data_IF_465658692556
#
_entry.id   IF_465658692556
#
_cell.length_a   1.000
_cell.length_b   1.000
_cell.length_c   1.000
_cell.angle_alpha   90.00
_cell.angle_beta   90.00
_cell.angle_gamma   90.00
#
_symmetry.space_group_name_H-M   'P 1'
#
loop_
_entity.id
_entity.type
_entity.pdbx_description
1 polymer ?
#
# COMPACT_ATOMS: atom_id res chain seq x y z
N UNK A 1 54.42 38.69 92.15
CA UNK A 1 54.32 39.01 93.38
C UNK A 1 54.99 38.14 94.15
N UNK A 2 56.20 38.66 95.44
CA UNK A 2 56.95 38.47 96.30
C UNK A 2 56.55 38.33 97.49
N UNK A 3 57.05 37.54 98.46
CA UNK A 3 57.17 37.47 99.67
C UNK A 3 56.20 37.18 100.52
N UNK A 4 56.92 35.65 101.60
CA UNK A 4 57.08 36.02 103.11
C UNK A 4 58.05 35.28 103.34
N UNK A 5 59.11 36.24 104.46
CA UNK A 5 60.46 35.69 105.21
C UNK A 5 60.05 34.32 105.64
N UNK A 6 60.76 33.34 106.32
CA UNK A 6 61.81 33.41 107.11
C UNK A 6 61.72 34.22 108.72
N UNK A 7 61.21 32.87 109.47
CA UNK A 7 61.66 32.80 111.31
C UNK A 7 62.41 31.56 111.11
N UNK A 8 63.70 32.39 112.35
CA UNK A 8 64.77 31.31 112.63
C UNK A 8 64.49 30.52 113.26
N UNK A 9 65.65 29.65 113.06
CA UNK A 9 66.17 28.42 113.97
C UNK A 9 67.47 28.46 114.23
N UNK A 10 68.43 29.15 114.57
CA UNK A 10 69.61 29.38 115.10
C UNK A 10 70.51 28.64 115.69
N UNK A 11 70.02 27.71 116.55
CA UNK A 11 71.02 27.42 117.41
C UNK A 11 71.36 25.89 117.41
N UNK A 12 70.53 24.98 116.49
CA UNK A 12 70.90 23.38 116.34
C UNK A 12 71.83 23.21 115.32
N UNK A 13 71.66 24.40 114.05
CA UNK A 13 72.68 24.36 113.12
C UNK A 13 74.15 24.29 113.41
N UNK A 14 74.37 25.51 114.62
CA UNK A 14 75.52 25.98 115.01
C UNK A 14 76.24 24.74 115.91
N UNK A 15 75.47 24.24 116.43
CA UNK A 15 76.31 22.44 117.73
C UNK A 15 76.43 21.73 116.52
N UNK A 16 75.60 21.41 115.54
CA UNK A 16 75.98 20.26 114.96
C UNK A 16 77.38 20.80 113.77
N UNK A 17 77.68 21.61 113.43
CA UNK A 17 78.64 22.45 112.32
C UNK A 17 79.98 22.32 113.95
N UNK A 18 79.64 22.93 115.13
CA UNK A 18 81.05 22.00 116.34
C UNK A 18 80.88 21.16 116.95
N UNK A 19 80.51 20.20 116.49
CA UNK A 19 80.65 18.79 116.40
C UNK A 19 80.78 18.03 115.44
N UNK A 20 80.35 18.40 113.92
CA UNK A 20 81.45 17.78 112.91
C UNK A 20 82.97 18.44 112.72
N UNK A 21 83.08 20.34 112.97
CA UNK A 21 84.48 20.34 113.25
C UNK A 21 85.50 19.74 114.35
N UNK A 22 84.60 19.54 115.81
CA UNK A 22 85.26 18.80 116.46
C UNK A 22 86.05 17.38 115.76
N UNK A 23 84.85 16.74 115.23
CA UNK A 23 85.44 14.95 114.51
C UNK A 23 85.99 15.45 113.64
N UNK A 24 86.25 16.79 112.71
CA UNK A 24 87.16 16.97 112.15
C UNK A 24 88.69 17.25 112.59
N UNK A 25 88.52 17.84 113.61
CA UNK A 25 90.03 18.03 114.21
C UNK A 25 90.52 16.49 115.43
N UNK A 26 89.58 15.75 115.54
CA UNK A 26 90.72 14.52 115.61
C UNK A 26 90.89 14.17 114.43
N UNK A 27 92.11 14.41 113.83
CA UNK A 27 92.94 13.87 112.71
C UNK A 27 92.30 12.79 112.18
N UNK A 28 91.43 12.70 111.20
CA UNK A 28 91.20 11.68 110.11
C UNK A 28 91.94 10.28 110.25
N UNK A 29 92.22 9.31 111.49
CA UNK A 29 92.93 8.54 111.58
C UNK A 29 92.74 7.38 109.95
N UNK A 30 92.90 8.02 109.02
CA UNK A 30 92.77 6.92 107.93
C UNK A 30 93.66 5.66 107.93
N UNK A 31 94.86 5.74 108.81
CA UNK A 31 95.68 4.56 108.63
C UNK A 31 95.20 3.06 110.06
N UNK A 32 94.42 3.80 110.86
CA UNK A 32 93.70 3.16 112.21
C UNK A 32 92.33 2.74 111.00
N UNK A 33 91.86 3.54 110.44
CA UNK A 33 90.82 2.80 110.41
C UNK A 33 90.58 2.15 108.76
N UNK A 34 92.23 2.41 107.92
CA UNK A 34 92.17 1.93 107.03
C UNK A 34 91.48 0.76 106.55
N UNK A 35 91.52 -0.30 107.37
CA UNK A 35 90.86 -1.50 107.18
C UNK A 35 89.61 -1.40 107.11
N UNK A 36 88.95 -0.85 108.08
CA UNK A 36 86.95 -0.42 108.22
C UNK A 36 86.68 0.19 107.10
N UNK A 37 87.39 1.15 106.16
CA UNK A 37 87.54 1.37 105.20
C UNK A 37 87.26 1.01 104.31
N UNK A 38 88.42 0.04 104.07
CA UNK A 38 88.62 -1.29 102.89
C UNK A 38 87.51 -2.38 103.15
N UNK A 39 86.98 -2.74 103.85
CA UNK A 39 86.04 -3.53 104.46
C UNK A 39 84.65 -2.88 103.83
N UNK A 40 84.23 -1.42 104.33
CA UNK A 40 83.06 -1.20 103.53
C UNK A 40 82.73 -0.75 102.03
N UNK A 41 84.42 -0.40 101.36
CA UNK A 41 84.29 -0.52 100.19
C UNK A 41 84.31 -1.66 99.16
N UNK A 42 84.51 -2.59 99.86
CA UNK A 42 84.29 -3.64 99.12
C UNK A 42 83.18 -4.15 99.18
N UNK A 43 82.12 -4.32 100.36
CA UNK A 43 80.67 -4.17 100.72
C UNK A 43 80.40 -3.91 99.66
N UNK A 44 80.26 -2.06 99.20
CA UNK A 44 79.49 -1.16 98.23
C UNK A 44 80.06 -1.62 97.16
N UNK A 45 81.27 -2.50 96.28
CA UNK A 45 81.31 -2.70 94.96
C UNK A 45 80.74 -4.07 94.68
N UNK A 46 80.84 -5.65 95.43
CA UNK A 46 79.75 -6.26 95.27
C UNK A 46 78.59 -6.01 95.20
N UNK A 47 77.30 -5.00 95.46
CA UNK A 47 76.02 -4.99 95.59
C UNK A 47 75.97 -4.53 94.22
N UNK A 48 76.44 -3.62 93.08
CA UNK A 48 75.95 -3.34 92.34
C UNK A 48 76.93 -3.20 90.72
N UNK A 49 77.89 -3.85 90.62
CA UNK A 49 78.74 -3.44 89.38
C UNK A 49 79.22 -4.83 89.27
N UNK A 50 79.20 -5.29 87.67
CA UNK A 50 79.58 -5.83 86.79
C UNK A 50 81.46 -5.86 86.64
N UNK A 51 81.79 -5.04 87.27
CA UNK A 51 83.28 -4.82 87.21
C UNK A 51 84.20 -5.48 87.96
N UNK A 52 85.35 -6.24 87.78
CA UNK A 52 85.70 -7.01 88.56
C UNK A 52 86.80 -6.49 89.33
N UNK A 53 86.79 -6.87 90.65
CA UNK A 53 87.77 -6.49 91.99
C UNK A 53 89.06 -6.61 91.72
N UNK A 54 89.46 -7.23 90.64
CA UNK A 54 90.85 -7.53 90.62
C UNK A 54 91.74 -6.33 89.80
N UNK A 55 90.91 -5.18 89.46
CA UNK A 55 91.11 -3.78 88.66
C UNK A 55 92.23 -3.13 89.84
N UNK A 56 91.82 -3.40 91.04
CA UNK A 56 92.48 -2.31 92.21
C UNK A 56 93.44 -2.97 92.51
N UNK A 57 93.82 -4.43 93.10
CA UNK A 57 95.23 -4.48 93.24
C UNK A 57 95.10 -6.48 93.37
N UNK A 58 96.33 -6.54 92.27
CA UNK A 58 96.39 -8.13 91.73
C UNK A 58 97.36 -9.13 92.57
N UNK A 59 97.53 -8.77 93.15
CA UNK A 59 98.77 -9.49 94.25
C UNK A 59 97.76 -9.20 95.68
N UNK A 60 96.70 -9.49 95.73
CA UNK A 60 96.17 -9.30 97.23
C UNK A 60 95.06 -10.69 97.22
N UNK A 61 95.61 -11.60 98.27
CA UNK A 61 94.81 -12.79 97.96
C UNK A 61 93.81 -12.87 98.78
N UNK A 62 92.93 -12.12 99.16
CA UNK A 62 91.78 -11.88 99.98
C UNK A 62 90.86 -11.33 98.61
N UNK A 63 91.48 -10.81 97.69
CA UNK A 63 90.72 -9.95 96.75
C UNK A 63 90.43 -10.99 95.79
N UNK A 64 91.52 -12.21 95.41
CA UNK A 64 91.10 -13.29 94.33
C UNK A 64 90.71 -14.13 95.13
N UNK A 65 90.33 -14.60 96.33
CA UNK A 65 89.15 -15.39 97.13
C UNK A 65 87.64 -14.98 96.88
N UNK A 66 87.58 -13.72 96.90
CA UNK A 66 86.46 -12.53 96.81
C UNK A 66 85.79 -13.13 95.20
N UNK A 67 87.11 -12.22 94.51
CA UNK A 67 86.63 -12.61 92.83
C UNK A 67 86.30 -13.91 92.74
N UNK A 68 87.37 -15.03 93.29
CA UNK A 68 86.38 -16.41 92.63
C UNK A 68 85.36 -16.43 93.13
N UNK A 69 84.92 -16.12 93.79
CA UNK A 69 83.27 -16.49 94.98
C UNK A 69 82.60 -15.61 94.14
N UNK A 70 82.91 -14.45 93.29
CA UNK A 70 81.93 -13.65 92.61
C UNK A 70 81.49 -14.80 91.16
N UNK A 71 82.68 -14.51 90.95
CA UNK A 71 82.18 -15.61 89.65
C UNK A 71 81.79 -17.11 89.77
N UNK A 72 81.70 -17.67 90.59
CA UNK A 72 81.16 -18.98 90.89
C UNK A 72 80.30 -18.79 90.93
N UNK A 73 79.64 -17.47 91.78
CA UNK A 73 78.03 -17.01 91.97
C UNK A 73 77.66 -16.42 90.54
N UNK A 74 78.34 -15.81 89.84
CA UNK A 74 77.76 -15.55 88.39
C UNK A 74 77.76 -17.18 87.80
N UNK A 75 78.59 -17.97 87.45
CA UNK A 75 78.81 -19.16 86.73
C UNK A 75 76.86 -20.04 87.47
N UNK A 76 76.95 -19.79 88.81
CA UNK A 76 75.82 -20.52 89.36
C UNK A 76 74.53 -20.11 88.38
N UNK A 77 74.53 -18.39 88.91
CA UNK A 77 73.15 -17.68 88.14
C UNK A 77 73.37 -17.95 86.87
N UNK A 78 74.36 -17.63 85.87
CA UNK A 78 74.21 -18.56 84.44
C UNK A 78 73.71 -19.49 84.09
N UNK A 79 73.94 -20.31 85.02
CA UNK A 79 73.46 -22.13 84.39
C UNK A 79 71.75 -22.07 85.51
N UNK A 80 71.32 -21.54 86.05
CA UNK A 80 70.42 -21.37 86.45
C UNK A 80 69.68 -20.51 85.74
N UNK A 81 69.93 -19.61 84.94
CA UNK A 81 69.28 -18.35 83.86
C UNK A 81 68.93 -19.76 82.65
N UNK A 82 69.85 -20.36 82.21
CA UNK A 82 70.10 -21.73 81.63
C UNK A 82 69.27 -22.70 81.59
N UNK A 83 69.44 -23.03 82.74
CA UNK A 83 68.27 -24.22 83.00
C UNK A 83 67.08 -24.05 83.22
N UNK A 84 66.46 -22.72 83.41
CA UNK A 84 65.19 -21.89 83.47
C UNK A 84 65.03 -21.68 82.00
N UNK A 85 65.75 -21.22 80.89
CA UNK A 85 65.22 -20.81 79.82
C UNK A 85 65.29 -22.22 78.92
N UNK A 86 65.85 -23.42 79.24
CA UNK A 86 65.61 -24.92 78.64
C UNK A 86 64.76 -25.25 79.16
N UNK A 87 64.15 -25.49 80.62
CA UNK A 87 62.75 -25.79 81.01
C UNK A 87 61.27 -24.35 80.46
N UNK A 88 61.84 -23.53 80.13
CA UNK A 88 60.80 -22.71 80.03
C UNK A 88 60.51 -22.95 77.77
N UNK A 89 61.56 -23.80 77.40
CA UNK A 89 61.13 -23.62 75.80
C UNK A 89 60.74 -25.54 75.62
N UNK A 90 61.18 -26.21 76.73
CA UNK A 90 60.72 -27.38 76.83
C UNK A 90 58.96 -27.19 77.38
N UNK A 91 59.00 -26.70 78.40
CA UNK A 91 57.30 -26.02 78.67
C UNK A 91 56.58 -25.62 77.04
N UNK A 92 57.35 -24.79 77.00
CA UNK A 92 56.75 -24.18 75.44
C UNK A 92 56.55 -25.54 74.37
N UNK A 93 57.46 -25.62 73.75
CA UNK A 93 57.27 -27.02 72.97
C UNK A 93 56.30 -28.14 73.17
N UNK A 94 55.79 -28.59 74.59
CA UNK A 94 55.62 -29.42 75.23
C UNK A 94 53.78 -29.06 75.20
N UNK A 95 53.26 -27.57 74.66
CA UNK A 95 51.90 -26.80 75.01
C UNK A 95 51.48 -26.46 73.37
N UNK A 96 52.67 -26.25 72.55
CA UNK A 96 52.43 -25.73 71.02
C UNK A 96 52.98 -27.06 70.51
N UNK A 97 53.65 -27.74 70.98
CA UNK A 97 53.65 -29.65 69.64
C UNK A 97 54.81 -29.02 69.22
N UNK A 98 55.42 -27.95 69.06
CA UNK A 98 56.36 -27.22 68.31
C UNK A 98 57.49 -26.57 68.85
N UNK A 99 58.81 -26.91 68.35
CA UNK A 99 60.14 -26.27 69.01
C UNK A 99 60.31 -24.45 68.90
N UNK A 100 60.19 -24.19 69.66
CA UNK A 100 60.48 -22.84 69.48
C UNK A 100 61.44 -21.98 68.40
N UNK A 101 61.41 -21.86 67.47
CA UNK A 101 62.59 -21.75 66.29
C UNK A 101 63.61 -20.73 66.80
N UNK A 102 65.23 -21.54 66.73
CA UNK A 102 65.43 -20.36 67.07
C UNK A 102 66.09 -19.23 65.81
N UNK A 103 66.06 -18.16 66.38
CA UNK A 103 66.28 -17.01 65.47
C UNK A 103 67.86 -16.90 65.58
N UNK A 104 68.50 -17.19 64.41
CA UNK A 104 69.75 -16.69 64.41
C UNK A 104 70.35 -15.67 63.45
N UNK A 105 71.24 -15.28 64.12
CA UNK A 105 71.77 -13.79 64.18
C UNK A 105 72.00 -13.76 62.53
N UNK A 106 71.19 -12.63 61.62
CA UNK A 106 71.21 -12.98 60.70
C UNK A 106 70.15 -13.44 59.25
N UNK A 107 69.40 -14.43 59.82
CA UNK A 107 68.13 -15.05 59.42
C UNK A 107 66.90 -14.46 58.87
N UNK A 108 67.03 -13.10 59.94
CA UNK A 108 65.76 -11.87 59.54
C UNK A 108 66.01 -11.12 58.95
N UNK A 109 67.46 -10.77 58.50
CA UNK A 109 67.85 -10.04 57.37
C UNK A 109 68.13 -10.54 56.42
N UNK A 110 67.91 -11.93 56.24
CA UNK A 110 67.57 -12.54 54.75
C UNK A 110 66.36 -13.04 54.07
N UNK A 111 65.83 -13.10 55.59
CA UNK A 111 63.96 -12.83 55.07
C UNK A 111 63.20 -11.67 54.89
N UNK A 112 64.13 -10.93 55.65
CA UNK A 112 63.98 -9.49 54.95
C UNK A 112 64.24 -9.08 53.41
N UNK A 113 65.19 -9.29 52.96
CA UNK A 113 65.77 -8.94 51.79
C UNK A 113 64.73 -9.77 50.96
N UNK A 114 64.53 -11.24 51.03
CA UNK A 114 63.81 -11.87 50.08
C UNK A 114 62.11 -11.61 50.30
N UNK A 115 61.65 -10.91 51.40
CA UNK A 115 60.09 -10.72 51.67
C UNK A 115 60.21 -9.26 50.82
N UNK A 116 61.29 -8.19 50.62
CA UNK A 116 61.31 -7.20 50.39
C UNK A 116 61.29 -7.59 48.33
N UNK A 117 62.07 -8.63 48.08
CA UNK A 117 62.22 -8.93 46.27
C UNK A 117 60.93 -9.60 46.28
N UNK A 118 60.32 -10.40 46.86
CA UNK A 118 58.57 -11.02 46.41
C UNK A 118 57.77 -10.01 46.82
N UNK A 119 57.80 -8.39 47.39
CA UNK A 119 56.88 -7.89 47.55
C UNK A 119 57.32 -7.00 46.01
N UNK A 120 58.60 -6.46 46.02
CA UNK A 120 58.50 -5.45 44.43
C UNK A 120 58.19 -6.43 43.59
N UNK A 121 58.15 -7.97 43.33
CA UNK A 121 57.89 -8.55 42.04
C UNK A 121 55.84 -8.59 42.39
N UNK A 122 55.52 -8.78 43.35
CA UNK A 122 53.51 -8.93 43.80
C UNK A 122 53.78 -7.41 43.03
N UNK A 123 54.44 -6.67 43.17
CA UNK A 123 53.81 -5.17 43.02
C UNK A 123 53.86 -5.10 41.17
N UNK A 124 55.01 -5.42 41.11
CA UNK A 124 55.01 -5.13 39.39
C UNK A 124 53.80 -6.37 38.66
N UNK A 125 53.72 -7.21 39.27
CA UNK A 125 52.57 -8.59 38.40
C UNK A 125 51.08 -7.91 38.45
N UNK A 126 51.05 -6.97 40.19
CA UNK A 126 49.83 -6.15 40.16
C UNK A 126 49.59 -5.06 39.64
N UNK A 127 50.26 -4.41 39.14
CA UNK A 127 50.44 -3.54 38.39
C UNK A 127 50.21 -3.49 36.60
N UNK A 128 51.14 -4.92 36.35
CA UNK A 128 50.53 -5.58 35.11
C UNK A 128 48.81 -6.08 34.66
N UNK A 129 48.68 -6.59 35.88
CA UNK A 129 47.16 -7.06 35.87
C UNK A 129 45.98 -5.74 35.29
N UNK A 130 46.44 -4.61 36.31
CA UNK A 130 45.80 -4.15 36.34
C UNK A 130 45.65 -3.20 35.22
N UNK A 131 46.90 -3.13 34.29
CA UNK A 131 47.04 -2.13 33.42
C UNK A 131 46.05 -3.58 32.00
N UNK A 132 46.33 -5.00 32.29
CA UNK A 132 45.84 -5.99 31.19
C UNK A 132 44.32 -5.77 31.56
N UNK A 133 43.81 -5.43 32.51
CA UNK A 133 42.62 -5.13 32.82
C UNK A 133 41.64 -3.81 32.13
N UNK A 134 42.38 -3.07 32.17
CA UNK A 134 42.14 -1.68 31.66
C UNK A 134 42.40 -1.47 30.37
N UNK A 135 43.33 -2.39 29.07
CA UNK A 135 43.50 -2.22 28.28
C UNK A 135 42.04 -3.52 28.05
N UNK A 136 41.90 -4.57 28.35
CA UNK A 136 40.41 -5.43 28.33
C UNK A 136 39.36 -4.51 28.19
N UNK A 137 38.83 -3.89 29.22
CA UNK A 137 37.35 -2.64 29.25
C UNK A 137 37.63 -2.10 28.16
N UNK A 138 39.19 -1.59 27.65
CA UNK A 138 39.08 0.06 26.61
C UNK A 138 38.73 -0.97 24.96
N UNK A 139 39.46 -2.35 25.06
CA UNK A 139 38.77 -3.28 23.59
C UNK A 139 37.52 -3.44 23.93
N UNK A 140 36.92 -4.44 24.97
CA UNK A 140 35.93 -4.63 25.27
C UNK A 140 34.74 -3.39 24.50
N UNK A 141 34.81 -2.28 25.21
CA UNK A 141 34.22 -1.06 24.85
C UNK A 141 34.11 -0.67 23.14
N UNK A 142 35.10 -0.61 22.56
CA UNK A 142 35.40 -0.42 21.26
C UNK A 142 35.02 -1.69 20.34
N UNK A 143 34.94 -2.67 21.21
CA UNK A 143 34.59 -3.99 19.88
C UNK A 143 32.71 -3.98 20.05
N UNK A 144 32.63 -3.34 21.33
CA UNK A 144 30.95 -3.56 21.21
C UNK A 144 30.42 -2.10 19.81
N UNK A 145 31.09 -0.72 20.35
CA UNK A 145 30.76 0.20 19.49
C UNK A 145 30.74 -0.20 17.96
N UNK A 146 31.92 -1.01 17.77
CA UNK A 146 32.03 -1.52 15.95
C UNK A 146 31.20 -2.74 15.98
N UNK A 147 30.73 -3.29 16.46
CA UNK A 147 29.78 -4.13 16.37
C UNK A 147 28.22 -3.37 16.24
N UNK A 148 28.16 -2.56 16.82
CA UNK A 148 26.65 -1.97 16.95
C UNK A 148 26.82 -0.93 15.36
N UNK A 149 28.13 -0.57 14.67
CA UNK A 149 28.07 0.00 13.68
C UNK A 149 27.98 -0.78 12.35
N UNK A 150 28.64 -2.02 12.77
CA UNK A 150 28.72 -2.94 11.99
C UNK A 150 27.24 -3.49 11.66
N UNK A 151 26.45 -3.71 12.65
CA UNK A 151 25.32 -4.29 12.63
C UNK A 151 24.24 -3.13 11.75
N UNK A 152 24.87 -1.94 12.09
CA UNK A 152 23.65 -0.91 11.40
C UNK A 152 23.56 -0.64 9.64
N UNK A 153 25.24 -1.12 9.66
CA UNK A 153 25.63 -0.85 8.27
C UNK A 153 24.98 -1.61 7.05
N UNK A 154 25.32 -3.43 7.91
CA UNK A 154 24.95 -4.57 7.30
C UNK A 154 22.93 -4.68 6.99
N UNK A 155 22.20 -3.34 8.07
CA UNK A 155 20.81 -3.67 7.82
C UNK A 155 21.09 -2.29 6.82
N UNK A 156 21.31 -1.66 6.64
CA UNK A 156 21.18 -0.57 5.82
C UNK A 156 21.87 -1.81 4.12
N UNK A 157 23.16 -2.14 4.09
CA UNK A 157 23.32 -2.80 2.65
C UNK A 157 22.71 -4.04 2.64
N UNK A 158 21.55 -4.44 3.90
CA UNK A 158 20.33 -4.94 3.46
C UNK A 158 19.07 -4.74 2.57
N UNK A 159 19.16 -3.31 3.03
CA UNK A 159 17.93 -2.61 2.16
C UNK A 159 17.99 -2.30 1.07
N UNK A 160 19.09 -1.60 0.76
CA UNK A 160 19.85 -1.68 -0.57
C UNK A 160 19.57 -2.99 -1.63
N UNK A 161 20.21 -3.72 -0.87
CA UNK A 161 20.00 -5.14 -1.75
C UNK A 161 18.50 -5.70 -2.14
N UNK A 162 17.45 -5.38 -1.07
CA UNK A 162 16.44 -5.69 -1.18
C UNK A 162 15.57 -4.46 -2.29
N UNK A 163 16.24 -3.15 -2.30
CA UNK A 163 16.02 -2.17 -3.27
C UNK A 163 16.31 -2.79 -4.61
N UNK A 164 17.72 -3.05 -4.93
CA UNK A 164 18.46 -3.24 -6.18
C UNK A 164 17.50 -4.53 -6.79
N UNK A 165 17.23 -5.27 -6.08
CA UNK A 165 16.21 -6.15 -6.41
C UNK A 165 14.89 -6.42 -6.65
N UNK A 166 14.48 -5.68 -6.29
CA UNK A 166 12.98 -4.57 -6.83
C UNK A 166 13.32 -3.70 -8.08
N UNK A 167 14.75 -3.55 -8.44
CA UNK A 167 14.66 -2.21 -9.35
C UNK A 167 14.73 -3.66 -10.73
N UNK A 168 15.66 -4.29 -10.47
CA UNK A 168 16.05 -5.72 -11.25
C UNK A 168 15.01 -6.31 -11.54
N UNK A 169 13.89 -6.58 -10.72
CA UNK A 169 12.34 -7.18 -10.99
C UNK A 169 11.55 -6.10 -11.71
N UNK A 170 11.61 -4.97 -11.40
CA UNK A 170 10.67 -3.79 -12.51
C UNK A 170 11.17 -4.10 -14.20
N UNK A 171 12.54 -4.02 -13.80
CA UNK A 171 13.79 -3.62 -15.20
C UNK A 171 13.29 -4.61 -15.89
N UNK A 172 13.25 -6.37 -15.26
CA UNK A 172 13.08 -7.73 -16.34
C UNK A 172 11.26 -7.41 -16.75
N UNK A 173 10.50 -7.15 -15.79
CA UNK A 173 8.99 -7.17 -16.10
C UNK A 173 9.03 -5.95 -17.13
N UNK A 174 9.83 -4.91 -17.25
CA UNK A 174 9.70 -3.66 -18.29
C UNK A 174 10.02 -4.89 -19.92
N UNK A 175 11.45 -4.81 -19.26
CA UNK A 175 11.65 -5.66 -20.45
C UNK A 175 11.01 -6.99 -21.16
N UNK A 176 10.14 -7.63 -20.50
CA UNK A 176 9.30 -8.51 -20.78
C UNK A 176 7.85 -7.78 -21.82
N UNK A 177 7.22 -7.02 -20.97
CA UNK A 177 6.30 -6.27 -21.30
C UNK A 177 6.52 -5.48 -22.79
N UNK A 178 7.67 -4.76 -22.59
CA UNK A 178 8.59 -4.08 -23.97
C UNK A 178 9.83 -4.82 -24.72
N UNK A 179 9.44 -6.63 -25.34
CA UNK A 179 10.06 -7.02 -26.41
C UNK A 179 11.02 -6.04 -26.93
N UNK A 180 12.48 -6.50 -27.43
CA UNK A 180 13.07 -5.45 -28.07
C UNK A 180 13.09 -4.85 -29.86
N UNK A 181 11.87 -5.62 -29.88
CA UNK A 181 11.13 -5.29 -31.58
C UNK A 181 10.32 -4.21 -31.02
N UNK A 182 10.28 -3.81 -30.09
CA UNK A 182 8.99 -3.38 -29.81
C UNK A 182 9.28 -1.55 -29.24
N UNK A 183 10.53 -1.86 -28.85
CA UNK A 183 11.54 -0.57 -28.18
C UNK A 183 11.63 0.22 -29.38
N UNK A 184 11.35 1.22 -29.07
CA UNK A 184 11.57 2.34 -30.24
C UNK A 184 12.84 3.29 -29.35
N UNK A 185 13.35 3.75 -30.21
CA UNK A 185 14.82 4.60 -29.77
C UNK A 185 14.09 6.04 -29.58
N UNK A 186 14.64 7.05 -29.17
CA UNK A 186 14.47 8.35 -28.54
C UNK A 186 14.54 9.20 -29.89
N UNK A 187 14.69 8.80 -30.80
CA UNK A 187 15.05 9.56 -32.12
C UNK A 187 13.94 9.02 -33.02
N UNK A 188 13.22 7.58 -32.86
CA UNK A 188 12.66 6.97 -34.15
C UNK A 188 11.06 7.15 -33.33
N UNK A 189 11.04 7.41 -31.47
CA UNK A 189 9.93 8.21 -31.14
C UNK A 189 9.52 9.21 -31.24
N UNK A 190 10.51 10.54 -31.71
CA UNK A 190 9.95 11.62 -31.91
C UNK A 190 9.16 11.74 -33.35
N UNK A 191 10.15 10.88 -34.28
CA UNK A 191 9.77 10.75 -35.45
C UNK A 191 8.53 10.08 -35.83
N UNK A 192 8.14 9.03 -35.17
CA UNK A 192 6.76 8.58 -35.40
C UNK A 192 5.89 9.70 -34.65
N UNK A 193 5.96 10.11 -33.51
CA UNK A 193 5.06 11.37 -32.94
C UNK A 193 5.02 12.35 -33.88
N UNK A 194 5.80 13.11 -34.49
CA UNK A 194 5.60 13.97 -35.78
C UNK A 194 4.91 13.51 -37.19
N UNK A 195 5.35 12.66 -37.20
CA UNK A 195 4.59 11.31 -38.13
C UNK A 195 2.62 11.27 -38.06
N UNK A 196 2.92 10.63 -36.65
CA UNK A 196 1.17 10.83 -36.01
C UNK A 196 0.54 12.15 -35.66
N UNK A 197 1.47 13.19 -35.58
CA UNK A 197 0.67 14.72 -35.55
C UNK A 197 0.61 15.60 -36.92
N UNK A 198 0.95 15.40 -38.00
CA UNK A 198 0.83 15.07 -39.02
C UNK A 198 -0.48 14.59 -39.34
N UNK A 199 -0.54 13.32 -39.35
CA UNK A 199 -1.42 12.42 -39.59
C UNK A 199 -3.12 12.73 -38.71
N UNK A 200 -2.72 13.22 -37.24
CA UNK A 200 -4.16 13.48 -36.63
C UNK A 200 -4.40 15.09 -37.01
N UNK A 201 -3.50 15.99 -37.58
CA UNK A 201 -3.78 17.38 -38.40
C UNK A 201 -4.19 17.31 -39.80
N UNK A 202 -4.19 15.96 -40.67
CA UNK A 202 -5.08 15.65 -41.41
C UNK A 202 -6.27 15.40 -41.19
N UNK A 203 -6.63 14.08 -40.47
CA UNK A 203 -7.53 13.81 -39.96
C UNK A 203 -8.87 15.09 -39.24
N UNK A 204 -8.09 15.74 -38.26
CA UNK A 204 -9.00 17.12 -38.16
C UNK A 204 -9.36 17.77 -39.18
N UNK A 205 -8.70 17.73 -40.00
CA UNK A 205 -8.79 18.50 -41.32
C UNK A 205 -10.34 18.20 -42.42
N UNK A 206 -9.63 16.81 -42.79
CA UNK A 206 -10.77 15.71 -43.03
C UNK A 206 -12.41 15.82 -42.52
N UNK A 207 -11.96 15.90 -41.18
CA UNK A 207 -13.15 15.84 -40.33
C UNK A 207 -14.08 17.36 -40.42
N UNK A 208 -13.33 18.19 -40.55
CA UNK A 208 -13.92 19.65 -40.70
C UNK A 208 -14.50 19.43 -41.76
N UNK A 209 -13.87 18.98 -42.95
CA UNK A 209 -14.57 19.41 -44.15
C UNK A 209 -15.95 18.29 -44.27
N UNK A 210 -15.70 16.87 -44.14
CA UNK A 210 -17.16 16.44 -43.72
C UNK A 210 -18.05 16.75 -43.09
N UNK A 211 -17.81 17.79 -41.90
CA UNK A 211 -18.44 18.38 -41.26
C UNK A 211 -19.44 19.34 -42.21
N UNK A 212 -18.41 20.09 -42.38
CA UNK A 212 -19.06 21.33 -43.44
C UNK A 212 -19.82 20.80 -44.64
N UNK A 213 -19.83 19.36 -44.95
CA UNK A 213 -20.43 19.20 -45.61
C UNK A 213 -21.85 18.64 -45.28
N UNK A 214 -21.85 18.06 -44.38
CA UNK A 214 -22.69 16.96 -43.50
C UNK A 214 -23.73 18.48 -43.33
N UNK A 215 -22.85 19.89 -42.78
CA UNK A 215 -23.78 21.01 -42.18
C UNK A 215 -24.65 21.77 -43.30
N UNK A 216 -23.89 21.58 -44.94
CA UNK A 216 -24.83 22.31 -46.46
C UNK A 216 -25.77 21.07 -46.48
N UNK A 217 -25.57 19.76 -46.59
CA UNK A 217 -26.86 18.81 -47.17
C UNK A 217 -27.75 18.69 -46.28
N UNK A 218 -27.62 19.18 -44.31
CA UNK A 218 -28.25 18.96 -43.66
C UNK A 218 -29.30 20.38 -43.72
N UNK A 219 -28.94 21.78 -44.18
CA UNK A 219 -29.23 22.96 -44.72
C UNK A 219 -30.05 22.68 -45.95
N UNK A 220 -29.72 21.56 -47.21
CA UNK A 220 -30.44 21.67 -48.14
C UNK A 220 -31.92 20.67 -48.16
N UNK A 221 -31.24 19.56 -47.39
CA UNK A 221 -32.66 19.03 -46.54
C UNK A 221 -33.85 19.70 -45.68
N UNK A 222 -33.50 20.77 -44.79
CA UNK A 222 -34.06 21.57 -44.36
C UNK A 222 -35.07 22.20 -45.46
N UNK A 223 -34.18 22.97 -46.51
CA UNK A 223 -34.86 23.64 -47.74
C UNK A 223 -35.65 22.38 -48.46
N UNK A 224 -35.77 21.50 -48.80
CA UNK A 224 -36.20 20.69 -49.58
C UNK A 224 -38.08 20.31 -48.73
N UNK A 225 -37.23 19.86 -47.24
CA UNK A 225 -38.55 19.46 -46.51
C UNK A 225 -39.39 20.63 -46.45
N UNK A 226 -39.05 22.16 -46.44
CA UNK A 226 -40.01 23.13 -46.28
C UNK A 226 -40.85 23.43 -47.46
N UNK A 227 -39.76 23.19 -48.89
CA UNK A 227 -40.57 23.10 -49.96
C UNK A 227 -41.68 22.03 -50.31
N UNK A 228 -41.54 21.15 -49.87
CA UNK A 228 -42.69 19.66 -49.77
C UNK A 228 -43.72 19.52 -48.97
N UNK A 229 -43.24 20.94 -48.15
CA UNK A 229 -44.32 21.04 -47.15
C UNK A 229 -45.17 22.05 -47.64
N UNK A 230 -45.14 22.78 -48.44
CA UNK A 230 -45.16 23.93 -48.89
C UNK A 230 -46.52 23.19 -50.38
N UNK A 231 -45.21 22.64 -51.23
CA UNK A 231 -46.11 21.82 -52.27
C UNK A 231 -46.89 20.91 -51.66
N UNK A 232 -47.09 20.10 -50.80
CA UNK A 232 -48.13 19.57 -49.82
C UNK A 232 -49.74 20.31 -49.48
N UNK A 233 -49.37 21.21 -48.75
CA UNK A 233 -50.48 22.65 -49.16
C UNK A 233 -51.04 22.66 -49.97
N UNK A 234 -49.88 23.41 -50.92
CA UNK A 234 -50.83 23.19 -52.47
C UNK A 234 -51.69 22.66 -53.18
N UNK A 235 -51.00 21.25 -53.16
CA UNK A 235 -51.72 20.31 -53.54
C UNK A 235 -52.74 19.82 -52.86
N UNK A 236 -53.23 20.01 -51.25
CA UNK A 236 -54.13 19.49 -50.90
C UNK A 236 -55.46 20.88 -50.89
N UNK A 237 -55.10 21.99 -51.05
CA UNK A 237 -55.63 22.80 -51.90
C UNK A 237 -56.66 22.80 -53.46
N UNK A 238 -55.41 22.14 -54.21
CA UNK A 238 -56.21 21.98 -55.45
C UNK A 238 -56.64 20.62 -55.26
N UNK A 239 -56.28 19.72 -54.70
CA UNK A 239 -57.22 18.45 -54.27
C UNK A 239 -58.62 18.86 -53.93
N UNK A 240 -58.98 19.91 -52.51
CA UNK A 240 -59.94 20.10 -52.15
C UNK A 240 -60.64 20.97 -53.57
N UNK A 241 -60.26 21.80 -54.30
CA UNK A 241 -60.85 22.08 -55.56
C UNK A 241 -61.31 21.25 -56.80
N UNK A 242 -60.45 20.33 -56.58
CA UNK A 242 -60.90 19.33 -57.62
C UNK A 242 -61.74 18.34 -56.97
N UNK A 243 -61.87 18.10 -55.68
CA UNK A 243 -63.07 17.76 -55.23
C UNK A 243 -64.11 18.47 -55.16
N UNK A 244 -64.13 19.78 -54.99
CA UNK A 244 -65.59 20.47 -54.82
C UNK A 244 -66.10 20.54 -56.28
N UNK A 245 -65.54 20.43 -57.33
CA UNK A 245 -65.83 20.61 -58.92
C UNK A 245 -66.37 19.23 -59.31
N UNK A 246 -65.46 18.22 -58.86
CA UNK A 246 -66.31 16.87 -58.69
C UNK A 246 -67.55 16.64 -58.32
N UNK A 247 -67.88 16.89 -57.00
CA UNK A 247 -68.95 16.94 -56.01
C UNK A 247 -70.05 17.82 -56.66
N UNK A 248 -69.62 19.07 -57.15
CA UNK A 248 -70.74 19.48 -57.94
C UNK A 248 -71.33 19.01 -59.72
N UNK A 249 -69.97 18.02 -60.06
CA UNK A 249 -70.57 17.53 -61.26
C UNK A 249 -71.66 16.27 -60.89
N UNK A 250 -71.09 15.43 -59.55
CA UNK A 250 -71.79 14.47 -59.02
C UNK A 250 -73.35 14.86 -58.62
N UNK A 251 -73.21 15.96 -57.89
CA UNK A 251 -74.45 16.30 -57.62
C UNK A 251 -75.63 17.24 -58.83
N UNK A 252 -74.57 16.97 -59.58
CA UNK A 252 -75.51 17.94 -60.85
C UNK A 252 -75.83 16.58 -62.42
N UNK A 253 -76.34 15.61 -61.82
CA UNK A 253 -77.34 15.29 -63.17
C UNK A 253 -78.46 13.98 -62.38
N UNK A 254 -78.86 14.34 -61.08
CA UNK A 254 -79.52 13.24 -60.45
C UNK A 254 -81.03 13.17 -61.27
N UNK A 255 -81.04 14.02 -61.80
CA UNK A 255 -82.65 13.99 -62.26
C UNK A 255 -82.64 13.79 -63.72
N UNK A 256 -81.43 13.55 -64.75
CA UNK A 256 -81.09 12.72 -65.94
C UNK A 256 -80.94 11.22 -65.07
N UNK A 257 -79.94 10.68 -64.65
CA UNK A 257 -80.07 9.18 -64.24
C UNK A 257 -81.47 9.05 -63.31
N UNK A 258 -82.16 9.80 -63.30
CA UNK A 258 -83.83 9.57 -62.64
C UNK A 258 -84.88 9.34 -63.81
N UNK A 259 -84.32 10.14 -64.86
CA UNK A 259 -85.15 10.34 -66.24
C UNK A 259 -84.52 8.66 -67.21
N UNK A 260 -83.57 8.77 -67.21
CA UNK A 260 -82.83 7.66 -68.10
C UNK A 260 -82.95 6.01 -67.18
N UNK A 261 -83.17 6.38 -65.96
CA UNK A 261 -84.18 4.99 -64.97
C UNK A 261 -85.28 4.68 -65.41
N UNK A 262 -86.08 5.55 -65.43
CA UNK A 262 -87.65 5.92 -65.75
C UNK A 262 -87.99 5.18 -67.03
N UNK A 263 -87.11 5.94 -67.90
CA UNK A 263 -87.26 5.62 -69.68
C UNK A 263 -86.86 4.21 -69.99
N UNK A 264 -85.68 3.27 -69.13
CA UNK A 264 -85.32 1.82 -69.20
C UNK A 264 -86.44 0.86 -68.60
N UNK A 265 -87.16 1.65 -67.97
CA UNK A 265 -88.15 0.64 -66.49
C UNK A 265 -89.20 0.43 -67.23
N UNK A 266 -89.34 1.64 -68.62
CA UNK A 266 -90.55 1.92 -69.19
C UNK A 266 -90.43 0.90 -70.52
N UNK A 267 -89.01 1.16 -71.09
CA UNK A 267 -88.73 0.22 -72.50
C UNK A 267 -89.12 -1.19 -72.52
N UNK A 268 -88.75 -1.56 -70.81
CA UNK A 268 -89.02 -3.23 -70.95
C UNK A 268 -90.63 -3.54 -70.32
N UNK A 269 -91.14 -2.52 -69.68
CA UNK A 269 -92.24 -2.56 -69.33
C UNK A 269 -93.20 -2.87 -71.20
N UNK A 270 -92.85 -2.48 -72.23
CA UNK A 270 -93.35 -1.91 -73.23
C UNK A 270 -92.94 -3.54 -74.14
N UNK A 271 -91.34 -3.71 -73.76
CA UNK A 271 -90.88 -5.05 -73.89
C UNK A 271 -91.72 -6.42 -73.80
N UNK A 272 -92.17 -6.48 -72.45
CA UNK A 272 -92.74 -7.24 -72.04
C UNK A 272 -94.07 -7.81 -72.67
N UNK A 273 -94.94 -5.99 -72.58
CA UNK A 273 -95.98 -6.34 -73.28
C UNK A 273 -96.49 -7.20 -74.64
N UNK A 274 -95.57 -6.39 -75.44
CA UNK A 274 -95.49 -6.54 -76.80
C UNK A 274 -94.78 -7.79 -77.46
N UNK A 275 -94.28 -9.35 -75.94
CA UNK A 275 -94.09 -9.98 -75.83
C UNK A 275 -92.36 -9.98 -77.19
N UNK A 276 -91.74 -8.79 -77.25
CA UNK A 276 -90.08 -9.21 -77.62
C UNK A 276 -89.65 -9.08 -77.06
N UNK A 277 -88.94 -10.48 -76.87
CA UNK A 277 -87.32 -10.68 -76.36
C UNK A 277 -86.30 -9.97 -76.76
N UNK A 278 -85.67 -9.93 -78.38
CA UNK A 278 -84.91 -8.88 -78.58
C UNK A 278 -85.08 -7.86 -79.72
N UNK A 279 -84.91 -6.56 -79.57
CA UNK A 279 -84.54 -5.93 -80.91
C UNK A 279 -83.55 -5.86 -81.30
N UNK A 280 -82.93 -6.47 -82.21
CA UNK A 280 -81.56 -6.32 -83.24
C UNK A 280 -81.99 -5.57 -84.71
N UNK A 281 -81.08 -4.51 -84.60
CA UNK A 281 -81.12 -3.93 -85.95
C UNK A 281 -79.61 -4.09 -86.49
N UNK A 282 -79.83 -5.38 -87.45
CA UNK A 282 -78.88 -6.21 -87.74
C UNK A 282 -77.97 -5.59 -88.63
N UNK A 283 -78.50 -4.30 -89.89
CA UNK A 283 -78.05 -3.53 -90.35
C UNK A 283 -78.31 -2.00 -90.31
N UNK A 284 -77.58 -1.13 -90.58
CA UNK A 284 -78.36 0.21 -90.96
C UNK A 284 -80.07 0.42 -91.86
N UNK A 285 -80.42 -0.81 -92.29
CA UNK A 285 -81.37 -0.94 -92.80
C UNK A 285 -82.50 -2.29 -92.42
N UNK A 286 -82.17 -3.15 -91.60
CA UNK A 286 -82.61 -4.15 -91.46
C UNK A 286 -83.05 -3.93 -90.15
N UNK A 287 -84.41 -4.10 -89.41
CA UNK A 287 -84.67 -4.01 -87.91
C UNK A 287 -85.34 -5.49 -88.19
N UNK A 288 -84.52 -6.69 -87.29
CA UNK A 288 -85.45 -7.70 -86.35
C UNK A 288 -85.72 -7.67 -85.32
N UNK A 289 -87.05 -8.26 -85.34
CA UNK A 289 -87.94 -8.25 -83.92
C UNK A 289 -87.82 -9.47 -83.42
N UNK A 290 -87.69 -10.09 -82.49
CA UNK A 290 -87.68 -11.67 -82.04
C UNK A 290 -88.65 -11.80 -80.66
N UNK A 291 -89.79 -12.20 -81.76
CA UNK A 291 -91.22 -12.40 -80.64
C UNK A 291 -91.10 -13.92 -79.75
N UNK A 292 -91.51 -13.81 -78.29
CA UNK A 292 -91.90 -14.72 -78.03
C UNK A 292 -93.46 -15.17 -77.94
N UNK A 293 -93.18 -16.42 -78.85
CA UNK A 293 -94.54 -17.13 -78.84
C UNK A 293 -94.85 -18.31 -78.45
N UNK A 294 -95.89 -19.09 -78.23
CA UNK A 294 -96.31 -20.66 -77.68
C UNK A 294 -95.57 -21.42 -78.62
N UNK A 295 -95.72 -21.04 -80.06
CA UNK A 295 -95.27 -22.45 -80.92
C UNK A 295 -94.08 -22.30 -81.42
N UNK A 296 -92.73 -21.53 -80.69
CA UNK A 296 -91.88 -21.31 -80.69
C UNK A 296 -91.23 -19.44 -81.55
N UNK A 297 -89.80 -19.20 -80.95
CA UNK A 297 -89.10 -17.93 -81.31
C UNK A 297 -89.63 -17.57 -82.72
N UNK A 298 -90.20 -16.27 -83.01
CA UNK A 298 -90.36 -15.83 -83.86
C UNK A 298 -89.52 -14.72 -84.62
N UNK A 299 -89.17 -14.13 -85.70
CA UNK A 299 -88.12 -13.16 -85.64
C UNK A 299 -88.68 -12.05 -87.05
N UNK A 300 -89.17 -11.33 -86.58
CA UNK A 300 -89.93 -10.15 -88.18
C UNK A 300 -88.87 -9.61 -88.69
N UNK A 301 -88.04 -10.27 -89.57
CA UNK A 301 -87.20 -9.26 -90.31
C UNK A 301 -87.89 -7.90 -91.53
N UNK A 302 -87.93 -6.44 -90.32
CA UNK A 302 -88.34 -5.45 -91.48
C UNK A 302 -87.27 -4.97 -92.28
N UNK A 303 -86.89 -4.84 -93.51
CA UNK A 303 -86.24 -4.11 -94.18
C UNK A 303 -86.74 -2.56 -94.69
N UNK A 304 -85.69 -1.86 -95.14
CA UNK A 304 -86.26 -0.22 -94.98
C UNK A 304 -85.01 0.18 -96.13
N UNK A 305 -86.09 1.32 -97.04
CA UNK A 305 -85.38 1.36 -98.30
C UNK A 305 -84.18 2.83 -97.58
N UNK A 306 -82.73 2.31 -98.00
CA UNK A 306 -81.64 3.35 -97.40
C UNK A 306 -82.09 5.08 -97.40
N UNK A 307 -82.44 5.06 -99.08
CA UNK A 307 -82.74 6.38 -99.13
C UNK A 307 -84.13 7.51 -98.60
N UNK A 308 -85.10 6.48 -98.75
CA UNK A 308 -86.76 6.97 -97.94
C UNK A 308 -87.02 6.36 -96.82
N UNK A 309 -86.14 5.88 -95.90
CA UNK A 309 -86.43 5.10 -94.71
C UNK A 309 -87.81 4.91 -94.55
N UNK A 310 -88.52 4.17 -95.67
CA UNK A 310 -89.71 3.47 -95.61
C UNK A 310 -89.73 2.44 -95.60
N UNK A 311 -90.54 1.64 -95.04
CA UNK A 311 -90.59 0.04 -94.81
C UNK A 311 -90.66 -0.30 -96.63
N UNK A 312 -89.75 -0.93 -96.57
CA UNK A 312 -89.24 -1.59 -97.92
C UNK A 312 -89.97 -3.13 -98.14
N UNK A 313 -89.86 -3.91 -97.47
CA UNK A 313 -90.30 -5.49 -97.29
C UNK A 313 -89.95 -5.62 -95.73
N UNK A 314 -90.88 -6.76 -95.36
CA UNK A 314 -91.06 -7.52 -94.27
C UNK A 314 -90.86 -9.29 -94.29
N UNK A 315 -90.32 -9.98 -93.70
CA UNK A 315 -90.19 -11.28 -94.11
C UNK A 315 -90.42 -12.06 -92.33
N UNK A 316 -91.35 -13.28 -92.12
CA UNK A 316 -91.54 -13.86 -90.98
C UNK A 316 -90.37 -14.93 -91.34
N UNK A 317 -89.41 -14.88 -90.10
CA UNK A 317 -88.50 -15.96 -90.46
C UNK A 317 -88.78 -17.19 -89.11
N UNK A 318 -89.38 -18.42 -89.03
CA UNK A 318 -89.46 -19.31 -88.25
C UNK A 318 -90.79 -19.60 -87.99
N UNK A 319 -91.85 -19.02 -88.89
CA UNK A 319 -93.08 -19.50 -89.45
C UNK A 319 -94.18 -19.56 -90.51
N UNK A 320 -95.19 -20.26 -90.79
CA UNK A 320 -95.62 -20.36 -92.24
C UNK A 320 -96.64 -19.97 -92.65
N UNK A 321 -96.82 -18.61 -91.39
CA UNK A 321 -97.81 -17.82 -91.92
C UNK A 321 -97.85 -16.76 -92.93
N UNK A 322 -98.76 -16.99 -93.85
CA UNK A 322 -98.68 -15.62 -94.99
C UNK A 322 -99.07 -14.34 -94.55
N UNK A 323 -98.08 -13.41 -94.60
CA UNK A 323 -98.46 -12.22 -94.07
C UNK A 323 -98.23 -11.31 -95.18
N UNK A 324 -98.20 -11.87 -96.44
CA UNK A 324 -97.89 -10.72 -97.88
C UNK A 324 -98.73 -9.82 -97.54
N UNK A 325 -100.33 -10.05 -97.50
CA UNK A 325 -101.30 -9.07 -97.63
C UNK A 325 -100.80 -8.41 -96.64
N UNK A 326 -100.99 -8.31 -95.71
CA UNK A 326 -100.41 -7.30 -94.06
C UNK A 326 -98.82 -6.49 -94.62
N UNK A 327 -98.48 -6.74 -95.28
CA UNK A 327 -97.08 -6.22 -95.60
C UNK A 327 -97.66 -5.26 -96.54
N UNK A 328 -98.22 -5.25 -97.76
CA UNK A 328 -98.47 -5.12 -98.84
C UNK A 328 -99.26 -3.73 -98.39
N UNK A 329 -100.17 -3.68 -97.24
CA UNK A 329 -101.12 -2.62 -96.98
C UNK A 329 -99.86 -1.81 -95.76
N UNK A 330 -99.08 -2.63 -95.54
CA UNK A 330 -98.18 -1.43 -94.61
C UNK A 330 -97.09 -0.49 -95.51
N UNK A 331 -96.84 -1.04 -96.36
CA UNK A 331 -96.34 -0.62 -97.61
C UNK A 331 -97.10 0.86 -98.08
N UNK A 332 -98.17 0.59 -98.16
CA UNK A 332 -99.17 1.86 -98.66
C UNK A 332 -99.05 2.63 -97.86
N UNK A 333 -99.08 2.60 -96.81
CA UNK A 333 -99.46 3.78 -96.08
C UNK A 333 -98.45 3.77 -95.51
N UNK A 334 -97.06 3.14 -95.24
CA UNK A 334 -96.09 3.45 -94.31
C UNK A 334 -96.43 2.92 -93.14
N UNK A 335 -97.23 2.38 -92.54
CA UNK A 335 -97.43 2.56 -90.58
C UNK A 335 -96.57 0.97 -90.58
N UNK A 336 -95.49 1.15 -89.58
CA UNK A 336 -94.95 -0.13 -89.36
C UNK A 336 -95.39 -0.63 -88.14
N UNK A 337 -96.01 0.07 -86.60
CA UNK A 337 -96.63 -0.07 -86.04
C UNK A 337 -97.84 -0.95 -85.91
N UNK A 338 -98.68 -0.59 -87.25
CA UNK A 338 -100.06 -1.23 -87.28
C UNK A 338 -99.55 -2.62 -87.52
N UNK A 339 -98.14 -2.86 -88.89
CA UNK A 339 -97.52 -4.36 -89.26
C UNK A 339 -97.29 -4.68 -87.81
N UNK A 340 -96.97 -4.45 -86.91
CA UNK A 340 -96.60 -5.16 -85.74
C UNK A 340 -97.58 -5.81 -84.95
N UNK A 341 -98.54 -4.69 -84.97
CA UNK A 341 -99.96 -5.17 -84.48
C UNK A 341 -100.86 -6.24 -85.01
N UNK A 342 -100.53 -6.17 -85.95
CA UNK A 342 -101.29 -7.04 -87.17
C UNK A 342 -100.57 -8.22 -86.90
N UNK A 343 -99.68 -8.98 -87.27
CA UNK A 343 -98.66 -9.98 -87.21
C UNK A 343 -98.28 -10.22 -85.48
N UNK A 344 -98.57 -9.58 -84.65
CA UNK A 344 -98.73 -9.85 -83.11
C UNK A 344 -99.92 -10.93 -83.03
N UNK A 345 -101.42 -10.37 -83.36
CA UNK A 345 -102.27 -10.94 -83.42
C UNK A 345 -102.52 -12.19 -84.16
N UNK A 346 -101.79 -12.47 -85.49
CA UNK A 346 -102.28 -12.76 -85.88
C UNK A 346 -101.32 -14.85 -85.55
N UNK A 347 -100.26 -14.25 -84.35
CA UNK A 347 -98.72 -14.86 -84.07
C UNK A 347 -99.71 -15.58 -82.19
N UNK A 348 -100.70 -14.56 -82.15
CA UNK A 348 -100.84 -15.26 -81.02
C UNK A 348 -103.04 -15.89 -81.04
N UNK A 349 -103.04 -15.75 -82.01
CA UNK A 349 -104.31 -16.88 -82.74
C UNK A 349 -103.68 -18.12 -82.90
#
# INVERSE_FOLDING_TARGET
>A
MTDAAITSSGPALHQAVDQLTAAAQSGYNVYQNRDLFQERALRDVTVGSNESALMLDPNNPILVREEMNAQKDYFRRLKFTYLEQGAKRHFLASITGEEPQRVEPGENEELEASNAQKKAELKAVKTDIENMRTEAVVLAEQNAKQHTEMTSQLSEAQALQKEIRGMELELARIKATYPPENRMTISQATDTLDAQTVELGQLMDDKEAVQAEADRTRGEVARIAKDVQRLGRDREREEAKAKEVREGREAGDTKVDDICRWLSSSMSFYRSLLGIRFVQAATDNELHLEYDVPNGPVTLALAFDPLTKRLSDATMIGSDLDVAEAITVAIGNNDVPGLIADVLVRLRT
#
